data_IF_337620157536
#
_entry.id   IF_337620157536
#
_cell.length_a   1.000
_cell.length_b   1.000
_cell.length_c   1.000
_cell.angle_alpha   90.00
_cell.angle_beta   90.00
_cell.angle_gamma   90.00
#
_symmetry.space_group_name_H-M   'P 1'
#
loop_
_entity.id
_entity.type
_entity.pdbx_description
1 polymer ?
#
# COMPACT_ATOMS: atom_id res chain seq x y z
N UNK A 1 -8.72 -19.77 -20.80
CA UNK A 1 -8.21 -18.35 -20.53
C UNK A 1 -9.26 -17.87 -19.86
N UNK A 2 -10.33 -17.63 -20.23
CA UNK A 2 -11.47 -17.06 -19.13
C UNK A 2 -11.70 -17.80 -17.72
N UNK A 3 -11.45 -19.31 -17.76
CA UNK A 3 -12.26 -19.91 -16.36
C UNK A 3 -10.46 -19.78 -15.56
N UNK A 4 -9.22 -20.08 -15.55
CA UNK A 4 -8.35 -19.70 -14.76
C UNK A 4 -8.37 -18.07 -14.36
N UNK A 5 -8.63 -16.86 -15.38
CA UNK A 5 -8.95 -15.53 -14.99
C UNK A 5 -9.86 -15.29 -13.99
N UNK A 6 -10.82 -16.02 -14.06
CA UNK A 6 -11.99 -15.96 -13.00
C UNK A 6 -11.66 -16.43 -11.37
N UNK A 7 -10.96 -17.68 -11.93
CA UNK A 7 -11.08 -17.95 -10.51
C UNK A 7 -9.73 -17.41 -9.81
N UNK A 8 -8.95 -16.90 -10.45
CA UNK A 8 -7.98 -16.00 -9.67
C UNK A 8 -8.45 -14.74 -8.99
N UNK A 9 -9.15 -14.35 -10.26
CA UNK A 9 -10.23 -12.65 -9.99
C UNK A 9 -11.20 -13.24 -8.29
N UNK A 10 -11.72 -14.35 -8.20
CA UNK A 10 -12.43 -14.43 -7.19
C UNK A 10 -11.31 -14.85 -5.97
N UNK A 11 -10.59 -15.48 -6.00
CA UNK A 11 -9.23 -15.90 -4.56
C UNK A 11 -8.85 -14.76 -4.10
N UNK A 12 -8.65 -13.59 -5.30
CA UNK A 12 -8.30 -11.89 -4.98
C UNK A 12 -9.01 -11.70 -3.86
N UNK A 13 -10.16 -11.65 -4.51
CA UNK A 13 -11.30 -10.82 -3.81
C UNK A 13 -11.92 -11.31 -2.12
N UNK A 14 -11.30 -12.48 -2.56
CA UNK A 14 -11.83 -13.62 -1.03
C UNK A 14 -11.59 -12.86 0.75
N UNK A 15 -12.26 -11.85 1.18
CA UNK A 15 -12.21 -11.70 2.45
C UNK A 15 -11.62 -12.35 3.60
N UNK A 16 -10.14 -12.51 3.65
CA UNK A 16 -9.34 -12.86 4.27
C UNK A 16 -9.71 -12.18 6.19
N UNK A 17 -9.59 -12.38 7.17
CA UNK A 17 -9.24 -11.82 8.48
C UNK A 17 -8.05 -11.30 8.40
N UNK A 18 -7.99 -9.99 8.37
CA UNK A 18 -6.51 -9.58 8.92
C UNK A 18 -5.77 -9.31 10.04
N UNK A 19 -4.50 -9.69 10.25
CA UNK A 19 -4.02 -9.17 11.39
C UNK A 19 -4.05 -8.31 11.40
N UNK A 20 -3.61 -7.56 10.46
CA UNK A 20 -3.54 -5.70 10.88
C UNK A 20 -4.23 -5.02 9.55
N UNK A 21 -4.48 -3.22 9.99
CA UNK A 21 -4.83 -2.51 9.25
C UNK A 21 -4.09 -1.13 9.26
N UNK A 22 -3.77 -1.24 7.53
CA UNK A 22 -3.19 0.33 7.20
C UNK A 22 -3.55 0.55 6.50
N UNK A 23 -3.98 2.39 6.68
CA UNK A 23 -4.72 3.44 6.22
C UNK A 23 -3.54 3.71 5.19
N UNK A 24 -3.81 3.99 4.03
CA UNK A 24 -3.13 4.86 3.08
C UNK A 24 -3.60 5.98 2.25
N UNK A 25 -2.77 6.99 2.32
CA UNK A 25 -3.75 7.90 1.58
C UNK A 25 -2.67 8.93 0.71
N UNK A 26 -2.59 9.02 -0.34
CA UNK A 26 -2.48 9.86 -1.56
C UNK A 26 -2.54 11.16 -0.97
N UNK A 27 -1.47 11.59 -1.58
CA UNK A 27 -1.47 13.29 -1.31
C UNK A 27 -0.53 13.73 -2.90
N UNK A 28 -0.42 15.17 -3.39
CA UNK A 28 0.51 15.52 -4.47
C UNK A 28 1.36 15.48 -3.67
N UNK A 29 2.46 14.41 -4.42
CA UNK A 29 3.70 14.44 -4.63
C UNK A 29 3.94 13.82 -3.40
N UNK A 30 3.47 13.14 -2.35
CA UNK A 30 4.01 12.05 -1.17
C UNK A 30 2.50 11.25 -0.67
N UNK A 31 3.08 10.31 0.13
CA UNK A 31 2.13 9.55 0.96
C UNK A 31 1.95 9.78 2.21
N UNK A 32 0.71 9.25 2.98
CA UNK A 32 1.16 9.32 4.41
C UNK A 32 0.15 7.78 4.46
N UNK A 33 0.73 7.12 5.85
CA UNK A 33 0.73 6.07 6.10
C UNK A 33 -0.12 6.20 7.68
N UNK A 34 -0.89 5.27 7.98
CA UNK A 34 -1.63 5.12 9.34
C UNK A 34 -2.04 4.08 9.78
N UNK A 35 -1.18 3.79 10.95
CA UNK A 35 -1.24 2.38 11.58
C UNK A 35 -2.53 2.06 12.27
N UNK A 36 -3.57 1.78 11.90
CA UNK A 36 -5.13 2.21 12.49
C UNK A 36 -5.09 1.42 13.82
N UNK A 37 -4.80 -0.07 13.96
CA UNK A 37 -4.71 -0.97 14.86
C UNK A 37 -3.77 -0.50 16.13
N UNK A 38 -2.96 0.90 16.04
CA UNK A 38 -1.71 1.46 17.38
C UNK A 38 -2.03 2.31 17.32
N UNK A 39 -2.15 3.08 18.88
CA UNK A 39 -2.27 4.65 18.70
C UNK A 39 -1.35 5.31 18.02
N UNK A 40 -1.34 6.51 17.56
CA UNK A 40 -0.82 7.49 17.36
C UNK A 40 0.85 7.31 16.26
N UNK A 41 0.50 6.20 14.89
CA UNK A 41 1.20 5.72 14.55
C UNK A 41 0.94 6.11 12.56
N UNK A 42 0.87 7.36 12.77
CA UNK A 42 1.27 7.79 11.25
C UNK A 42 2.27 8.61 10.82
N UNK A 43 2.67 8.88 9.46
CA UNK A 43 3.46 9.25 9.02
C UNK A 43 3.58 9.61 7.94
N UNK A 44 4.18 10.64 7.36
CA UNK A 44 4.36 10.59 6.22
C UNK A 44 5.94 10.40 5.48
N UNK A 45 5.52 9.98 3.78
CA UNK A 45 6.85 9.72 3.01
C UNK A 45 7.13 10.14 1.79
N UNK A 46 7.82 10.73 1.80
CA UNK A 46 8.31 11.82 0.79
C UNK A 46 9.76 10.98 -0.25
N UNK A 47 9.93 11.00 -1.08
CA UNK A 47 10.83 11.06 -2.13
C UNK A 47 12.27 11.66 -1.63
N UNK A 48 13.62 10.60 -1.16
CA UNK A 48 14.43 11.35 -0.92
C UNK A 48 15.28 12.30 -2.62
N UNK A 49 15.76 13.57 -2.20
CA UNK A 49 16.67 14.24 -3.36
C UNK A 49 17.84 13.76 -2.88
N UNK A 50 18.44 13.47 -2.20
CA UNK A 50 19.30 13.50 -1.62
C UNK A 50 20.46 12.30 -2.66
N UNK A 51 20.75 12.82 -3.56
CA UNK A 51 21.87 11.39 -4.12
C UNK A 51 23.39 11.16 -3.25
N UNK A 52 22.94 10.19 -2.38
CA UNK A 52 24.20 9.50 -2.42
C UNK A 52 24.29 7.96 -3.18
N UNK A 53 25.49 7.53 -3.35
CA UNK A 53 26.03 6.63 -4.21
C UNK A 53 25.48 5.61 -4.02
N UNK A 54 24.94 5.21 -2.64
CA UNK A 54 24.39 4.11 -2.20
C UNK A 54 22.74 3.96 -2.48
N UNK A 55 21.95 4.83 -3.01
CA UNK A 55 20.76 5.03 -3.09
C UNK A 55 19.72 5.13 -4.19
N UNK A 56 18.71 4.35 -4.40
CA UNK A 56 18.22 4.28 -5.76
C UNK A 56 17.91 5.60 -5.80
N UNK A 57 18.02 6.08 -7.47
CA UNK A 57 17.33 7.01 -7.97
C UNK A 57 15.75 7.23 -8.16
N UNK A 58 14.82 8.16 -7.61
CA UNK A 58 13.85 8.51 -7.66
C UNK A 58 12.48 6.93 -7.15
N UNK A 59 13.05 6.26 -6.39
CA UNK A 59 12.68 4.96 -6.05
C UNK A 59 12.35 4.77 -4.36
N UNK A 60 13.77 5.61 -3.60
CA UNK A 60 13.81 6.03 -2.60
C UNK A 60 13.03 7.49 -1.86
N UNK A 61 12.54 6.60 -0.56
CA UNK A 61 11.74 7.59 0.23
C UNK A 61 12.10 7.75 1.75
N UNK A 62 12.29 8.91 2.43
CA UNK A 62 12.75 9.01 3.89
C UNK A 62 12.04 8.52 4.74
N UNK A 63 10.53 7.89 4.52
CA UNK A 63 9.83 6.94 5.44
C UNK A 63 9.52 5.74 5.32
N UNK A 64 9.87 4.66 5.63
CA UNK A 64 9.64 3.06 4.20
C UNK A 64 8.20 2.80 5.13
N UNK A 65 6.91 2.17 4.65
CA UNK A 65 6.29 1.64 4.88
C UNK A 65 6.74 0.63 6.21
N UNK A 66 6.56 -0.06 7.29
CA UNK A 66 7.12 -1.01 7.77
C UNK A 66 6.01 -2.26 7.71
N UNK A 67 6.45 -3.51 7.53
CA UNK A 67 5.68 -4.01 7.38
C UNK A 67 5.87 -5.65 7.77
N UNK A 68 4.92 -6.69 8.43
CA UNK A 68 5.58 -8.15 8.95
C UNK A 68 5.27 -8.79 7.88
N UNK A 69 6.28 -9.63 7.69
CA UNK A 69 6.05 -11.03 6.89
C UNK A 69 5.03 -11.88 7.11
N UNK A 70 4.27 -12.66 6.60
CA UNK A 70 3.79 -13.66 6.75
C UNK A 70 2.58 -13.63 7.69
N UNK A 71 2.08 -12.41 7.61
CA UNK A 71 1.00 -12.00 8.34
C UNK A 71 -0.14 -11.10 7.27
N UNK A 72 -1.62 -11.20 7.52
CA UNK A 72 -2.55 -10.96 6.25
C UNK A 72 -2.61 -9.64 6.62
N UNK A 73 -2.20 -8.87 5.87
CA UNK A 73 -2.77 -7.39 6.49
C UNK A 73 -3.75 -6.62 5.36
N UNK A 74 -4.79 -5.68 5.67
CA UNK A 74 -5.79 -5.32 4.99
C UNK A 74 -4.96 -3.69 4.69
N UNK A 75 -5.25 -3.38 3.81
CA UNK A 75 -5.05 -2.31 3.32
C UNK A 75 -6.04 -1.53 2.93
N UNK A 76 -6.35 -0.23 3.51
CA UNK A 76 -7.21 1.10 3.04
C UNK A 76 -6.60 1.79 2.15
N UNK A 77 -6.99 2.29 0.58
CA UNK A 77 -6.43 3.38 0.04
C UNK A 77 -7.63 4.63 0.24
N UNK A 78 -7.39 5.52 0.08
CA UNK A 78 -7.70 6.94 -0.17
C UNK A 78 -6.53 7.72 -0.69
N UNK A 79 -7.36 8.96 -1.41
CA UNK A 79 -6.61 10.31 -1.43
C UNK A 79 -7.50 11.27 -0.75
N UNK A 80 -6.70 12.60 -0.22
CA UNK A 80 -7.02 13.88 0.03
C UNK A 80 -7.25 14.81 -0.68
N UNK A 81 -7.17 14.49 -2.09
CA UNK A 81 -6.90 15.97 -3.03
C UNK A 81 -7.25 15.39 -4.14
N UNK A 82 -6.26 14.75 -5.32
CA UNK A 82 -6.65 14.55 -6.57
C UNK A 82 -6.11 12.63 -6.79
N UNK A 83 -6.92 12.34 -7.55
CA UNK A 83 -6.79 11.02 -7.91
C UNK A 83 -5.56 10.41 -8.11
N UNK A 84 -4.79 9.43 -6.93
CA UNK A 84 -3.32 9.10 -7.05
C UNK A 84 -3.83 7.34 -7.10
N UNK A 85 -2.53 6.61 -7.64
CA UNK A 85 -2.72 4.89 -7.50
C UNK A 85 -1.34 4.32 -6.35
N UNK A 86 -1.86 3.59 -5.61
CA UNK A 86 -0.73 3.01 -4.95
C UNK A 86 -0.53 1.96 -5.30
N UNK A 87 1.12 1.50 -5.73
CA UNK A 87 1.21 0.25 -6.29
C UNK A 87 2.51 -0.14 -6.27
N UNK A 88 2.66 -1.90 -5.65
CA UNK A 88 3.99 -2.07 -5.38
C UNK A 88 3.81 -3.44 -6.13
N UNK A 89 5.01 -3.41 -7.23
CA UNK A 89 4.55 -4.58 -8.37
C UNK A 89 4.91 -6.21 -7.80
N UNK A 90 6.25 -5.79 -7.29
CA UNK A 90 6.20 -7.25 -6.76
C UNK A 90 5.30 -7.53 -5.76
N UNK A 91 4.40 -7.20 -5.12
CA UNK A 91 3.13 -7.91 -4.28
C UNK A 91 1.77 -7.89 -5.52
N UNK A 92 2.00 -7.37 -6.75
CA UNK A 92 0.91 -7.72 -7.86
C UNK A 92 0.04 -6.49 -8.11
N UNK A 93 0.14 -5.62 -6.83
CA UNK A 93 -0.61 -4.89 -6.20
C UNK A 93 -0.86 -2.83 -7.29
N UNK A 94 -2.12 -2.85 -7.90
CA UNK A 94 -2.08 -1.71 -8.01
C UNK A 94 -3.50 -0.96 -7.68
N UNK A 95 -4.15 0.05 -6.73
CA UNK A 95 -4.92 0.33 -6.45
C UNK A 95 -5.36 1.55 -6.80
N UNK A 96 -6.45 2.58 -7.07
CA UNK A 96 -6.37 3.83 -7.18
C UNK A 96 -7.00 4.52 -5.60
N UNK A 97 -6.08 5.45 -5.18
CA UNK A 97 -6.43 6.32 -4.53
C UNK A 97 -7.58 7.78 -4.72
N UNK A 98 -8.94 7.89 -4.12
CA UNK A 98 -9.91 8.29 -5.00
C UNK A 98 -10.39 9.16 -3.95
N UNK A 99 -10.64 10.55 -3.88
CA UNK A 99 -10.96 11.09 -3.14
C UNK A 99 -12.06 10.81 -2.57
N UNK A 100 -12.58 10.83 -1.33
CA UNK A 100 -14.10 11.02 -1.21
C UNK A 100 -14.80 9.14 -0.94
N UNK A 101 -13.37 8.18 -1.57
CA UNK A 101 -13.94 6.91 -1.60
C UNK A 101 -12.50 6.02 -1.20
N UNK A 102 -12.87 5.07 -0.19
CA UNK A 102 -12.11 4.15 0.93
C UNK A 102 -12.29 2.53 0.31
N UNK A 103 -11.05 2.61 -0.80
CA UNK A 103 -10.45 1.21 -1.41
C UNK A 103 -9.92 0.40 -0.26
N UNK A 104 -10.28 -1.11 -0.56
CA UNK A 104 -9.94 -2.13 0.17
C UNK A 104 -8.92 -3.49 -0.32
N UNK A 105 -8.20 -3.94 0.32
CA UNK A 105 -7.21 -4.99 -0.25
C UNK A 105 -6.58 -5.62 0.65
N UNK A 106 -6.13 -6.98 0.26
CA UNK A 106 -5.54 -8.07 1.23
C UNK A 106 -3.89 -8.15 0.68
N UNK A 107 -3.26 -7.91 1.44
CA UNK A 107 -1.44 -8.40 1.31
C UNK A 107 -1.08 -9.28 2.23
N UNK A 108 -0.13 -10.12 1.75
CA UNK A 108 0.81 -10.94 2.54
C UNK A 108 1.88 -11.07 1.78
N UNK A 109 3.19 -10.76 2.76
CA UNK A 109 4.60 -11.09 2.21
C UNK A 109 5.32 -12.12 2.83
N UNK A 110 5.61 -12.95 1.49
CA UNK A 110 5.81 -14.30 2.30
C UNK A 110 7.20 -14.35 2.91
N UNK A 111 8.14 -13.37 2.58
CA UNK A 111 9.50 -13.34 2.63
C UNK A 111 10.05 -11.77 2.90
N UNK A 112 11.21 -11.08 3.48
CA UNK A 112 11.35 -10.07 4.48
C UNK A 112 12.07 -9.29 2.98
#
# INVERSE_FOLDING_TARGET
IALPSLHLLYLMDEIKSPNMTIKIIGHQWFWSYEYSDFPNIEFESYMINNYTNKNFRLIEVDNKMIIPFKMNIRILITSEDVIHSWTIPSLGIKIDAIPGRMNQTNIITNRP
#
